data_IF_991468887582
#
_entry.id   IF_991468887582
#
_cell.length_a   1.000
_cell.length_b   1.000
_cell.length_c   1.000
_cell.angle_alpha   90.00
_cell.angle_beta   90.00
_cell.angle_gamma   90.00
#
_symmetry.space_group_name_H-M   'P 1'
#
loop_
_entity.id
_entity.type
_entity.pdbx_description
1 polymer ?
#
# COMPACT_ATOMS: atom_id res chain seq x y z
N UNK A 1 0.40 31.18 -63.10
CA UNK A 1 -0.48 30.69 -62.28
C UNK A 1 -0.95 29.25 -62.93
N UNK A 2 -1.34 28.29 -61.69
CA UNK A 2 -0.95 27.55 -61.63
C UNK A 2 -0.19 26.75 -61.10
N UNK A 3 0.40 25.82 -59.98
CA UNK A 3 -0.23 25.08 -58.44
C UNK A 3 0.63 24.56 -58.36
N UNK A 4 1.28 24.17 -56.69
CA UNK A 4 1.56 23.47 -56.02
C UNK A 4 0.68 22.69 -54.91
N UNK A 5 0.77 21.61 -55.31
CA UNK A 5 0.17 20.92 -54.29
C UNK A 5 0.71 20.64 -53.38
N UNK A 6 0.81 20.82 -52.16
CA UNK A 6 1.11 19.99 -50.60
C UNK A 6 0.23 19.55 -50.32
N UNK A 7 0.27 18.20 -49.86
CA UNK A 7 -0.97 17.74 -49.48
C UNK A 7 -0.38 17.60 -47.69
N UNK A 8 -1.13 17.61 -47.13
CA UNK A 8 -0.99 18.23 -45.35
C UNK A 8 -1.55 16.82 -45.30
N UNK A 9 -1.08 15.76 -44.61
CA UNK A 9 -1.42 14.75 -43.62
C UNK A 9 -1.46 15.34 -42.18
N UNK A 10 -3.16 15.48 -41.85
CA UNK A 10 -3.65 15.58 -40.93
C UNK A 10 -3.85 14.22 -39.91
N UNK A 11 -2.86 13.69 -39.24
CA UNK A 11 -3.05 12.64 -38.47
C UNK A 11 -3.72 13.38 -36.91
N UNK A 12 -5.37 12.68 -37.11
CA UNK A 12 -5.71 12.57 -36.06
C UNK A 12 -6.08 11.70 -35.21
N UNK A 13 -4.91 11.61 -34.03
CA UNK A 13 -4.86 10.51 -33.53
C UNK A 13 -6.24 10.40 -32.23
N UNK A 14 -7.00 9.31 -32.89
CA UNK A 14 -8.07 9.28 -31.67
C UNK A 14 -7.56 8.48 -30.62
N UNK A 15 -7.69 9.80 -29.37
CA UNK A 15 -7.23 9.70 -28.17
C UNK A 15 -8.89 8.68 -28.13
N UNK A 16 -9.09 7.69 -27.92
CA UNK A 16 -9.88 6.36 -27.28
C UNK A 16 -9.49 6.61 -25.91
N UNK A 17 -10.83 7.43 -25.36
CA UNK A 17 -10.19 7.70 -23.84
C UNK A 17 -9.96 7.26 -22.69
N UNK A 18 -8.35 7.00 -22.37
CA UNK A 18 -7.87 6.45 -20.80
C UNK A 18 -8.58 7.24 -20.17
N UNK A 19 -9.50 7.29 -19.43
CA UNK A 19 -9.46 8.03 -18.37
C UNK A 19 -8.10 8.73 -17.68
N UNK A 20 -8.38 9.65 -17.87
CA UNK A 20 -6.76 10.67 -17.11
C UNK A 20 -7.06 10.53 -15.67
N UNK A 21 -7.00 9.08 -15.14
CA UNK A 21 -7.68 9.70 -13.38
C UNK A 21 -6.24 10.07 -12.50
N UNK A 22 -6.93 11.49 -12.57
CA UNK A 22 -6.21 12.03 -11.78
C UNK A 22 -6.43 11.59 -9.97
N UNK A 23 -4.93 11.36 -9.54
CA UNK A 23 -4.55 11.45 -8.22
C UNK A 23 -5.07 12.47 -7.62
N UNK A 24 -5.85 12.56 -6.28
CA UNK A 24 -6.08 12.94 -5.36
C UNK A 24 -6.29 12.66 -4.24
N UNK A 25 -4.65 13.76 -3.68
CA UNK A 25 -4.02 13.35 -2.08
C UNK A 25 -4.62 14.58 -1.12
N UNK A 26 -5.07 13.75 -0.16
CA UNK A 26 -4.51 12.79 0.67
C UNK A 26 -5.79 11.65 0.52
N UNK A 27 -6.82 11.79 -0.39
CA UNK A 27 -8.03 10.60 -0.18
C UNK A 27 -7.52 9.55 -0.99
N UNK A 28 -6.61 9.16 -2.15
CA UNK A 28 -6.21 8.13 -2.36
C UNK A 28 -5.19 7.52 -1.33
N UNK A 29 -4.85 8.22 0.00
CA UNK A 29 -4.55 7.24 0.91
C UNK A 29 -5.33 6.38 0.89
N UNK A 30 -6.49 6.50 1.22
CA UNK A 30 -7.69 5.92 2.20
C UNK A 30 -8.19 4.14 0.95
N UNK A 31 -8.48 3.70 1.53
CA UNK A 31 -8.76 2.32 0.97
C UNK A 31 -9.88 2.68 -0.20
N UNK A 32 -9.77 1.81 -1.56
CA UNK A 32 -10.44 2.17 -2.98
C UNK A 32 -11.19 0.93 -2.79
N UNK A 33 -13.19 1.54 -2.36
CA UNK A 33 -13.85 1.25 -2.55
C UNK A 33 -14.45 0.14 -4.21
N UNK A 34 -14.90 -0.89 -4.40
CA UNK A 34 -14.79 -1.33 -5.76
C UNK A 34 -13.10 -1.87 -6.35
N UNK A 35 -12.82 -2.12 -6.11
CA UNK A 35 -11.06 -2.55 -6.17
C UNK A 35 -10.77 -3.78 -5.12
N UNK A 36 -10.73 -5.33 -6.33
CA UNK A 36 -10.73 -6.35 -5.31
C UNK A 36 -9.59 -6.55 -4.74
N UNK A 37 -8.37 -6.28 -4.98
CA UNK A 37 -6.83 -6.01 -4.59
C UNK A 37 -6.78 -4.73 -4.42
N UNK A 38 -5.74 -4.48 -2.81
CA UNK A 38 -5.11 -3.52 -2.59
C UNK A 38 -4.53 -3.96 -1.44
N UNK A 39 -3.59 -2.72 -1.70
CA UNK A 39 -2.39 -3.44 -0.79
C UNK A 39 -1.53 -1.96 -0.06
N UNK A 40 -0.71 -1.81 1.12
CA UNK A 40 -0.46 -0.87 1.82
C UNK A 40 0.94 -1.50 2.21
N UNK A 41 2.25 -1.31 1.97
CA UNK A 41 3.31 -2.17 2.10
C UNK A 41 4.49 -0.66 2.67
N UNK A 42 4.84 -1.11 3.63
CA UNK A 42 5.66 -0.37 4.34
C UNK A 42 7.09 -1.16 4.29
N UNK A 43 8.33 -0.53 3.94
CA UNK A 43 9.81 -1.30 4.25
C UNK A 43 10.38 -0.22 4.88
N UNK A 44 11.42 -0.63 5.78
CA UNK A 44 12.37 0.35 6.26
C UNK A 44 13.70 0.23 7.20
N UNK A 45 14.58 1.07 7.23
CA UNK A 45 15.81 0.55 8.01
C UNK A 45 15.88 1.69 9.62
N UNK A 46 15.80 1.03 10.53
CA UNK A 46 15.56 1.63 11.94
C UNK A 46 17.33 1.49 12.20
N UNK A 47 17.61 2.16 12.96
CA UNK A 47 18.85 2.55 13.96
C UNK A 47 17.99 3.05 15.47
N UNK A 48 18.58 2.11 16.36
CA UNK A 48 17.99 2.71 17.92
C UNK A 48 19.06 3.46 18.08
N UNK A 49 18.83 3.91 19.41
CA UNK A 49 18.92 5.35 20.18
C UNK A 49 20.67 4.28 21.08
N UNK A 50 21.13 3.06 21.18
CA UNK A 50 21.75 2.02 21.53
C UNK A 50 22.62 1.88 20.02
N UNK A 51 22.81 2.07 18.34
CA UNK A 51 23.29 2.06 17.42
C UNK A 51 23.44 0.95 16.57
N UNK A 52 22.23 0.12 17.71
CA UNK A 52 21.96 -0.93 16.28
C UNK A 52 20.71 -0.76 15.29
N UNK A 53 20.91 -1.65 14.16
CA UNK A 53 20.26 -1.76 13.37
C UNK A 53 19.21 -2.70 12.63
N UNK A 54 18.20 -2.37 12.11
CA UNK A 54 17.32 -3.46 11.48
C UNK A 54 16.62 -3.17 10.37
N UNK A 55 16.41 -3.76 10.04
CA UNK A 55 14.89 -3.83 8.65
C UNK A 55 13.63 -4.23 9.21
N UNK A 56 12.94 -3.21 8.72
CA UNK A 56 11.09 -3.93 9.28
C UNK A 56 10.32 -4.17 7.49
N UNK A 57 9.35 -4.70 7.82
CA UNK A 57 8.24 -4.38 6.51
C UNK A 57 7.21 -4.58 7.81
N UNK A 58 6.08 -3.99 7.06
CA UNK A 58 4.78 -3.97 7.37
C UNK A 58 3.62 -3.93 6.19
N UNK A 59 3.08 -5.09 6.18
CA UNK A 59 2.08 -4.90 4.83
C UNK A 59 0.74 -5.41 5.38
N UNK A 60 -0.36 -4.86 4.93
CA UNK A 60 -1.83 -4.65 4.64
C UNK A 60 -2.06 -5.33 3.27
N UNK A 61 -2.35 -6.32 2.89
CA UNK A 61 -3.46 -6.64 2.06
C UNK A 61 -4.73 -6.63 2.14
N UNK A 62 -6.11 -6.20 1.15
CA UNK A 62 -7.71 -6.89 1.06
C UNK A 62 -7.28 -7.22 -0.26
N UNK A 63 -8.17 -8.67 0.05
CA UNK A 63 -8.42 -9.20 -1.43
C UNK A 63 -10.30 -9.86 -0.91
N UNK A 64 -10.56 -9.60 -2.17
CA UNK A 64 -11.97 -9.63 -2.34
C UNK A 64 -12.05 -10.32 -3.40
N UNK A 65 -12.98 -11.23 -4.16
CA UNK A 65 -13.36 -12.62 -5.58
C UNK A 65 -14.56 -11.72 -5.14
N UNK A 66 -14.94 -10.85 -6.00
CA UNK A 66 -16.18 -10.23 -6.92
C UNK A 66 -17.08 -11.07 -7.76
N UNK A 67 -16.28 -12.53 -8.46
CA UNK A 67 -17.04 -13.63 -9.01
C UNK A 67 -17.81 -14.49 -8.33
N UNK A 68 -17.66 -14.27 -7.18
CA UNK A 68 -18.48 -15.38 -6.25
C UNK A 68 -19.38 -14.88 -5.34
N UNK A 69 -19.55 -13.64 -5.55
CA UNK A 69 -20.93 -12.50 -4.56
C UNK A 69 -22.09 -13.59 -5.31
N UNK A 70 -22.44 -13.97 -6.23
CA UNK A 70 -24.16 -14.08 -6.77
C UNK A 70 -23.96 -16.06 -6.00
N UNK A 71 -23.24 -16.57 -5.80
CA UNK A 71 -23.16 -17.84 -5.30
C UNK A 71 -22.62 -18.38 -3.60
N UNK A 72 -22.40 -17.07 -3.08
CA UNK A 72 -22.42 -17.57 -1.86
C UNK A 72 -23.36 -17.49 -0.66
N UNK A 73 -23.49 -18.29 0.31
CA UNK A 73 -24.93 -18.29 1.05
C UNK A 73 -24.58 -16.89 1.71
N UNK A 74 -25.94 -16.12 2.03
CA UNK A 74 -26.41 -15.13 2.60
C UNK A 74 -25.21 -14.28 3.55
N UNK A 75 -24.98 -15.05 4.14
CA UNK A 75 -24.04 -14.76 5.71
C UNK A 75 -22.50 -14.72 4.97
N UNK A 76 -22.46 -15.66 4.28
CA UNK A 76 -21.25 -15.53 3.78
C UNK A 76 -20.60 -14.87 2.53
N UNK A 77 -21.62 -14.10 2.47
CA UNK A 77 -21.57 -12.78 0.82
C UNK A 77 -20.13 -12.07 1.10
N UNK A 78 -19.60 -12.34 0.17
CA UNK A 78 -18.00 -12.07 0.27
C UNK A 78 -17.23 -10.95 0.95
N UNK A 79 -17.43 -11.14 1.95
CA UNK A 79 -16.76 -9.79 2.79
C UNK A 79 -14.93 -10.19 2.18
N UNK A 80 -13.98 -9.26 2.46
CA UNK A 80 -13.11 -9.14 2.10
C UNK A 80 -12.28 -10.14 2.80
N UNK A 81 -10.96 -10.52 2.40
CA UNK A 81 -10.13 -11.10 3.38
C UNK A 81 -9.21 -9.89 3.60
N UNK A 82 -8.52 -9.74 4.85
CA UNK A 82 -7.31 -8.92 5.16
C UNK A 82 -6.58 -9.63 5.68
N UNK A 83 -5.17 -9.54 4.93
CA UNK A 83 -4.16 -10.30 5.45
C UNK A 83 -3.46 -8.89 5.80
N UNK A 84 -2.30 -9.09 7.22
CA UNK A 84 -1.19 -8.29 7.25
C UNK A 84 0.39 -9.32 7.22
N UNK A 85 1.34 -8.79 6.82
CA UNK A 85 2.33 -9.23 7.16
C UNK A 85 3.18 -8.29 8.28
N UNK A 86 4.03 -8.79 9.49
CA UNK A 86 4.78 -8.06 10.27
C UNK A 86 6.24 -8.74 10.09
N UNK A 87 7.25 -8.16 9.64
CA UNK A 87 8.99 -8.74 9.47
C UNK A 87 10.30 -7.63 10.18
N UNK A 88 10.97 -7.98 10.72
CA UNK A 88 12.09 -7.60 11.38
C UNK A 88 13.46 -8.45 11.27
N UNK A 89 14.47 -7.62 10.89
CA UNK A 89 15.62 -8.24 10.02
C UNK A 89 16.77 -7.94 10.92
N UNK A 90 17.31 -8.26 12.05
CA UNK A 90 18.26 -8.17 13.25
C UNK A 90 19.69 -8.17 12.25
N UNK A 91 20.20 -6.73 11.64
CA UNK A 91 21.65 -6.63 11.02
C UNK A 91 22.68 -7.76 11.49
N UNK A 92 22.29 -7.33 13.00
CA UNK A 92 23.78 -7.43 14.30
C UNK A 92 23.42 -9.22 14.56
N UNK A 93 22.25 -9.35 15.27
CA UNK A 93 21.80 -10.47 15.68
C UNK A 93 22.42 -11.43 14.23
N UNK A 94 21.80 -11.45 12.90
CA UNK A 94 21.68 -12.04 11.63
C UNK A 94 20.53 -12.73 11.88
N UNK A 95 19.61 -12.64 12.14
CA UNK A 95 18.33 -12.94 12.88
C UNK A 95 16.95 -12.06 11.61
N UNK A 96 16.21 -13.44 11.15
CA UNK A 96 14.63 -12.96 10.97
C UNK A 96 13.72 -13.55 11.14
N UNK A 97 12.73 -12.64 11.76
CA UNK A 97 11.52 -12.92 12.30
C UNK A 97 10.35 -12.12 11.63
N UNK A 98 8.77 -13.37 12.01
CA UNK A 98 8.24 -12.80 10.81
C UNK A 98 6.80 -13.19 11.83
N UNK A 99 5.80 -12.80 11.54
CA UNK A 99 4.33 -12.75 11.84
C UNK A 99 3.24 -12.35 10.62
N UNK A 100 2.22 -12.93 10.88
CA UNK A 100 1.04 -12.81 9.57
C UNK A 100 -0.44 -13.46 10.73
N UNK A 101 -0.84 -12.28 10.37
CA UNK A 101 -2.69 -12.02 10.67
C UNK A 101 -3.50 -12.01 9.41
N UNK A 102 -4.73 -13.14 9.62
CA UNK A 102 -5.09 -13.45 8.43
C UNK A 102 -6.96 -13.34 8.95
N UNK A 103 -7.57 -12.23 8.57
CA UNK A 103 -8.82 -11.99 8.91
C UNK A 103 -10.09 -11.24 8.42
N UNK A 104 -10.93 -11.76 8.43
CA UNK A 104 -12.55 -10.85 7.82
C UNK A 104 -12.58 -9.75 8.25
N UNK A 105 -13.57 -8.75 8.57
CA UNK A 105 -13.98 -7.50 8.77
C UNK A 105 -15.31 -7.70 10.02
N UNK A 106 -15.21 -8.88 10.40
CA UNK A 106 -15.80 -9.20 10.99
C UNK A 106 -16.10 -9.12 12.91
N UNK A 107 -16.94 -8.13 13.26
CA UNK A 107 -17.17 -7.40 14.28
C UNK A 107 -15.65 -6.61 14.26
N UNK A 108 -15.91 -5.85 13.44
CA UNK A 108 -14.71 -4.51 13.16
C UNK A 108 -13.43 -5.03 13.22
N UNK A 109 -12.85 -6.46 13.73
CA UNK A 109 -11.38 -6.97 13.81
C UNK A 109 -10.47 -6.44 13.11
N UNK A 110 -11.05 -6.47 11.88
CA UNK A 110 -9.79 -6.03 10.06
C UNK A 110 -10.80 -5.29 9.40
N UNK A 111 -9.94 -4.56 8.75
CA UNK A 111 -10.68 -3.16 7.65
C UNK A 111 -9.89 -2.27 7.17
N UNK A 112 -10.07 -1.60 6.36
CA UNK A 112 -9.33 -0.74 5.83
C UNK A 112 -10.82 0.83 5.61
N UNK A 113 -10.09 1.81 6.13
CA UNK A 113 -11.33 3.01 5.83
C UNK A 113 -11.16 3.77 4.01
N UNK A 114 -12.25 4.03 4.16
CA UNK A 114 -12.43 4.91 2.29
C UNK A 114 -12.27 5.92 2.57
N UNK A 115 -12.72 7.07 3.74
CA UNK A 115 -12.94 8.25 3.83
C UNK A 115 -11.47 8.67 4.61
N UNK A 116 -11.05 7.79 5.87
CA UNK A 116 -9.56 7.91 6.54
C UNK A 116 -8.58 7.36 6.22
N UNK A 117 -7.25 7.51 5.99
CA UNK A 117 -6.25 6.95 5.88
C UNK A 117 -6.01 6.13 6.97
N UNK A 118 -7.07 4.65 7.44
CA UNK A 118 -6.63 3.58 8.46
C UNK A 118 -7.16 2.59 7.87
N UNK A 119 -5.73 1.34 8.08
CA UNK A 119 -5.86 0.07 7.92
C UNK A 119 -5.52 -0.68 8.98
N UNK A 120 -6.24 -1.98 9.63
CA UNK A 120 -6.09 -2.48 10.85
C UNK A 120 -6.70 -4.30 10.34
N UNK A 121 -5.54 -4.47 11.29
CA UNK A 121 -5.75 -6.21 11.65
C UNK A 121 -5.41 -6.62 12.92
N UNK A 122 -6.36 -6.59 13.91
CA UNK A 122 -6.20 -7.07 15.29
C UNK A 122 -5.53 -5.30 15.67
N UNK A 123 -4.41 -5.65 16.52
CA UNK A 123 -3.70 -4.33 16.61
C UNK A 123 -2.87 -3.93 16.31
N UNK A 124 -2.61 -4.13 14.93
CA UNK A 124 -2.02 -3.80 13.62
C UNK A 124 -2.49 -2.88 12.90
N UNK A 125 -2.14 -1.69 12.60
CA UNK A 125 -2.46 -0.63 12.26
C UNK A 125 -1.31 0.13 11.57
N UNK A 126 -1.89 1.09 10.30
CA UNK A 126 -1.29 2.50 10.21
C UNK A 126 -2.42 3.88 10.05
N UNK A 127 -2.60 4.22 10.32
CA UNK A 127 -3.35 5.82 10.19
C UNK A 127 -2.50 6.63 9.80
N UNK A 128 -3.49 7.87 9.55
CA UNK A 128 -3.05 8.88 9.29
C UNK A 128 -2.76 10.25 10.03
N UNK A 129 -1.97 10.66 10.74
CA UNK A 129 -2.24 11.66 11.36
C UNK A 129 -1.59 13.67 11.00
N UNK A 130 -2.35 14.03 10.34
CA UNK A 130 -1.90 15.12 9.53
C UNK A 130 -1.39 14.50 8.27
N UNK A 131 -0.30 14.78 8.17
CA UNK A 131 0.74 14.19 6.99
C UNK A 131 1.41 12.97 7.31
N UNK A 132 1.79 12.42 8.90
CA UNK A 132 2.24 11.74 9.01
C UNK A 132 1.59 10.27 9.20
N UNK A 133 2.07 9.46 9.02
CA UNK A 133 1.79 8.25 8.90
C UNK A 133 2.12 6.97 10.25
N UNK A 134 1.57 6.80 10.75
CA UNK A 134 1.48 6.11 12.02
C UNK A 134 1.06 4.58 12.15
N UNK A 135 2.40 4.39 11.89
CA UNK A 135 2.16 2.58 11.79
C UNK A 135 2.12 1.89 13.47
N UNK A 136 1.95 0.64 13.90
CA UNK A 136 1.75 -0.24 15.05
C UNK A 136 1.60 -1.70 14.82
N UNK A 137 2.86 -2.34 15.05
CA UNK A 137 2.60 -3.61 14.83
C UNK A 137 3.33 -4.64 16.13
N UNK A 138 3.49 -5.64 16.23
CA UNK A 138 3.65 -7.12 17.28
C UNK A 138 3.61 -7.69 17.33
N UNK A 139 5.07 -8.76 17.56
CA UNK A 139 4.92 -10.06 17.62
C UNK A 139 5.58 -10.27 18.87
N UNK A 140 5.91 -12.05 18.82
CA UNK A 140 6.06 -12.58 20.47
C UNK A 140 7.25 -10.97 20.77
N UNK A 141 8.81 -11.18 19.91
CA UNK A 141 9.67 -10.61 20.71
C UNK A 141 9.90 -9.28 20.31
N UNK A 142 9.16 -8.68 19.08
CA UNK A 142 9.32 -7.51 18.40
C UNK A 142 7.79 -6.69 18.47
N UNK A 143 7.99 -5.36 18.64
CA UNK A 143 6.60 -4.55 18.34
C UNK A 143 7.74 -3.31 17.54
N UNK A 144 6.64 -2.37 16.50
CA UNK A 144 6.88 -1.40 15.99
C UNK A 144 5.93 0.04 16.62
N UNK A 145 6.28 0.83 16.89
CA UNK A 145 5.38 2.29 17.33
C UNK A 145 6.07 3.09 16.75
N UNK A 146 5.58 3.83 15.12
CA UNK A 146 6.58 4.32 13.96
C UNK A 146 5.79 5.64 13.42
N UNK A 147 6.31 6.83 13.31
CA UNK A 147 5.97 7.84 12.93
C UNK A 147 6.45 8.20 11.62
N UNK A 148 5.90 7.75 10.71
CA UNK A 148 6.24 8.09 9.06
C UNK A 148 6.39 9.52 8.52
N UNK A 149 7.39 10.56 8.37
CA UNK A 149 6.55 11.61 7.67
C UNK A 149 6.95 11.81 6.32
N UNK A 150 6.54 11.69 5.14
CA UNK A 150 6.71 12.38 3.82
C UNK A 150 7.81 13.57 3.58
N UNK A 151 9.11 12.98 2.99
CA UNK A 151 10.00 14.57 2.72
C UNK A 151 9.79 15.03 1.46
N UNK A 152 8.52 13.74 0.66
CA UNK A 152 8.86 14.12 -1.05
C UNK A 152 7.12 14.10 -1.51
N UNK A 153 6.99 14.49 -2.71
CA UNK A 153 5.83 14.55 -3.27
C UNK A 153 5.32 12.74 -3.90
N UNK A 154 4.28 12.05 -3.70
CA UNK A 154 4.35 10.62 -4.28
C UNK A 154 4.55 10.78 -5.52
N UNK A 155 5.19 9.51 -5.27
CA UNK A 155 5.77 9.25 -7.37
C UNK A 155 4.21 7.80 -7.74
N UNK A 156 3.99 8.85 -9.01
CA UNK A 156 2.65 8.09 -9.41
C UNK A 156 3.72 7.46 -10.97
N UNK A 157 3.32 6.11 -10.56
CA UNK A 157 3.66 4.66 -11.21
C UNK A 157 2.79 4.79 -12.61
N UNK A 158 3.59 3.92 -13.85
CA UNK A 158 2.60 3.37 -14.66
C UNK A 158 2.56 4.53 -15.93
N UNK A 159 1.86 4.35 -16.67
CA UNK A 159 1.09 5.55 -18.07
C UNK A 159 0.23 5.85 -17.42
N UNK A 160 0.04 7.61 -17.08
CA UNK A 160 -0.67 8.22 -16.84
C UNK A 160 -1.36 7.59 -15.42
N UNK A 161 -0.84 6.75 -14.72
CA UNK A 161 -1.40 6.24 -13.28
C UNK A 161 -1.49 4.89 -13.20
N UNK A 162 -1.47 4.65 -14.70
CA UNK A 162 -1.47 3.08 -14.97
C UNK A 162 -0.91 2.31 -15.39
N UNK A 163 -0.28 1.39 -13.82
CA UNK A 163 0.70 0.04 -13.99
C UNK A 163 0.15 -0.81 -14.83
N UNK A 164 0.44 -1.30 -15.62
CA UNK A 164 0.37 -2.42 -16.73
C UNK A 164 1.36 -3.46 -16.59
N UNK A 165 0.79 -4.84 -15.71
CA UNK A 165 1.37 -5.69 -15.11
C UNK A 165 1.18 -6.65 -15.91
N UNK A 166 0.95 -7.04 -18.05
CA UNK A 166 1.53 -7.74 -18.99
C UNK A 166 0.84 -7.48 -20.42
N UNK A 167 0.85 -8.30 -21.40
CA UNK A 167 0.50 -7.65 -22.31
C UNK A 167 -1.22 -7.29 -22.36
N UNK A 168 -2.16 -8.06 -21.61
CA UNK A 168 -3.50 -7.56 -21.60
C UNK A 168 -3.55 -6.34 -20.87
N UNK A 169 -4.38 -5.49 -21.84
CA UNK A 169 -4.09 -3.80 -21.11
C UNK A 169 -5.56 -3.67 -20.36
N UNK A 170 -6.08 -4.72 -20.20
CA UNK A 170 -6.96 -4.56 -19.26
C UNK A 170 -5.80 -5.10 -17.85
N UNK A 171 -5.01 -5.28 -17.75
CA UNK A 171 -4.37 -6.31 -16.73
C UNK A 171 -3.50 -5.10 -16.03
N UNK A 172 -4.06 -3.87 -15.51
CA UNK A 172 -3.59 -2.95 -15.03
C UNK A 172 -3.66 -2.20 -13.22
N UNK A 173 -2.72 -1.84 -12.30
CA UNK A 173 -2.71 -1.28 -11.65
C UNK A 173 -2.89 0.49 -11.14
N UNK A 174 -3.39 1.07 -10.00
CA UNK A 174 -3.20 2.06 -10.36
C UNK A 174 -2.41 1.92 -8.71
N UNK A 175 -0.92 2.57 -9.19
CA UNK A 175 -0.16 2.68 -8.13
C UNK A 175 1.26 4.12 -7.76
N UNK A 176 0.90 3.91 -6.56
CA UNK A 176 2.05 4.94 -6.48
C UNK A 176 2.91 4.53 -5.11
N UNK A 177 4.08 5.49 -4.82
CA UNK A 177 4.77 5.28 -3.70
C UNK A 177 5.44 6.52 -2.99
N UNK A 178 5.53 6.66 -1.79
CA UNK A 178 6.29 7.69 -0.61
C UNK A 178 7.67 6.93 -0.78
N UNK A 179 8.39 7.49 -1.66
CA UNK A 179 9.87 6.72 -1.91
C UNK A 179 10.78 7.70 -0.78
N UNK A 180 10.40 8.56 0.06
CA UNK A 180 11.15 9.25 1.38
C UNK A 180 10.48 9.38 2.66
N UNK A 181 10.57 8.62 3.16
CA UNK A 181 9.95 9.02 4.21
C UNK A 181 10.74 9.34 5.54
N UNK A 182 10.60 10.00 6.30
CA UNK A 182 11.70 10.46 7.71
C UNK A 182 11.14 9.24 9.06
N UNK A 183 11.50 8.44 9.43
CA UNK A 183 11.13 7.48 10.47
C UNK A 183 11.65 7.93 11.78
N UNK A 184 10.26 7.79 12.88
CA UNK A 184 11.04 7.87 14.26
C UNK A 184 9.68 7.14 14.87
N UNK A 185 10.18 6.65 15.91
CA UNK A 185 9.21 5.98 17.28
C UNK A 185 10.08 5.29 18.03
N UNK A 186 9.48 4.25 18.28
CA UNK A 186 10.29 3.04 19.27
C UNK A 186 10.06 1.59 18.58
N UNK A 187 11.02 0.93 18.84
CA UNK A 187 11.02 -0.71 18.50
C UNK A 187 11.55 -1.24 19.66
N UNK A 188 10.59 -1.82 19.98
CA UNK A 188 10.54 -2.84 21.17
C UNK A 188 11.55 -4.50 20.76
N UNK A 189 12.01 -4.76 21.92
CA UNK A 189 13.07 -6.48 21.44
C UNK A 189 12.44 -6.89 23.01
N UNK A 190 12.38 -8.23 22.99
CA UNK A 190 12.62 -8.88 24.35
C UNK A 190 12.01 -8.41 25.66
N UNK A 191 11.27 -7.65 25.46
CA UNK A 191 10.39 -6.60 26.71
C UNK A 191 10.97 -4.94 26.60
N UNK A 192 12.35 -4.78 26.33
CA UNK A 192 12.62 -3.60 26.66
C UNK A 192 12.76 -2.79 25.22
N UNK A 193 12.29 -1.23 25.13
CA UNK A 193 12.11 -0.25 24.21
C UNK A 193 13.56 0.53 23.93
N UNK A 194 13.45 0.64 22.54
CA UNK A 194 14.72 1.81 22.22
C UNK A 194 13.92 2.47 21.51
N UNK A 195 14.36 3.98 21.97
CA UNK A 195 13.99 5.38 20.65
C UNK A 195 14.96 4.97 19.34
N UNK A 196 14.28 5.02 18.06
CA UNK A 196 14.93 4.64 16.72
C UNK A 196 14.10 5.63 16.13
N UNK A 197 15.47 5.86 14.57
CA UNK A 197 15.24 6.63 13.72
C UNK A 197 15.29 6.13 12.25
N UNK A 198 14.92 6.61 10.95
CA UNK A 198 15.34 5.77 9.96
C UNK A 198 14.84 6.30 8.77
N UNK A 199 14.64 6.01 7.45
CA UNK A 199 14.22 6.09 6.52
C UNK A 199 13.56 4.66 5.99
N UNK A 200 12.17 5.04 5.60
CA UNK A 200 11.07 4.11 5.20
C UNK A 200 10.57 4.72 3.67
N UNK A 201 10.08 3.55 3.06
CA UNK A 201 9.19 3.38 1.64
C UNK A 201 8.01 3.48 1.88
N UNK A 202 6.78 3.24 1.31
CA UNK A 202 5.56 2.95 1.25
C UNK A 202 5.05 2.93 -0.11
N UNK A 203 4.94 1.62 -0.51
CA UNK A 203 3.94 1.36 -1.70
C UNK A 203 2.35 1.03 -1.60
N UNK A 204 1.60 1.90 -2.17
CA UNK A 204 0.45 1.52 -2.46
C UNK A 204 -0.29 1.05 -3.30
N UNK A 205 -1.07 0.19 -3.88
CA UNK A 205 -1.40 0.10 -5.58
C UNK A 205 -2.68 -0.55 -4.60
N UNK A 206 -3.89 -0.65 -5.95
CA UNK A 206 -4.97 -1.36 -6.16
C UNK A 206 -5.64 -1.69 -7.86
N UNK A 207 -6.03 -2.70 -7.52
CA UNK A 207 -6.44 -3.35 -8.72
C UNK A 207 -7.98 -4.47 -8.69
N UNK A 208 -8.58 -4.75 -9.86
CA UNK A 208 -9.69 -5.69 -9.98
C UNK A 208 -9.07 -6.63 -10.54
N UNK A 209 -8.72 -8.02 -9.78
CA UNK A 209 -8.34 -9.15 -10.59
C UNK A 209 -9.01 -9.99 -11.28
N UNK A 210 -8.50 -9.75 -13.03
CA UNK A 210 -8.78 -10.35 -14.01
C UNK A 210 -7.74 -11.74 -13.98
N UNK A 211 -8.88 -13.03 -14.29
CA UNK A 211 -7.77 -14.32 -14.34
C UNK A 211 -6.52 -14.07 -14.56
N UNK A 212 -5.46 -14.33 -14.22
CA UNK A 212 -4.45 -14.75 -15.30
C UNK A 212 -4.32 -15.98 -15.84
#
# INVERSE_FOLDING_TARGET
MKWILSILLIFLSSNLGLSKQQYNFPKDHSAHEGYETEWWYYTGHLKTDSGEEYGFELTFFKVEWSKYKSQAPKDWKAKPLYMAHYAISDKNARKFEYSELINRPIGQIAGADGDSYHVWNEDWSVQLEGDVHHLKAQMKDFAIDLQLKPQKRPVIHGLDGLSYKGEDRNNYSHYYSLTRLETKGTLAIGGKTFQCTGLSWMDHEWMNNRSF
#
